data_IF_573241275709
#
_entry.id   IF_573241275709
#
_cell.length_a   1.000
_cell.length_b   1.000
_cell.length_c   1.000
_cell.angle_alpha   90.00
_cell.angle_beta   90.00
_cell.angle_gamma   90.00
#
_symmetry.space_group_name_H-M   'P 1'
#
loop_
_entity.id
_entity.type
_entity.pdbx_description
1 polymer ?
#
# COMPACT_ATOMS: atom_id res chain seq x y z
N UNK A 1 7.62 1.80 -29.47
CA UNK A 1 7.70 2.20 -28.68
C UNK A 1 8.44 1.62 -27.49
N UNK A 2 7.96 -0.11 -27.02
CA UNK A 2 8.53 -0.97 -26.48
C UNK A 2 10.18 -1.66 -26.65
N UNK A 3 10.39 -1.19 -28.30
CA UNK A 3 11.62 -1.84 -28.51
C UNK A 3 12.61 -0.70 -28.71
N UNK A 4 12.58 0.49 -28.06
CA UNK A 4 13.72 1.36 -28.39
C UNK A 4 14.72 1.23 -27.49
N UNK A 5 15.85 1.23 -28.31
CA UNK A 5 17.26 0.92 -27.87
C UNK A 5 17.74 -0.28 -27.99
N UNK A 6 16.57 -1.13 -28.06
CA UNK A 6 17.06 -2.79 -28.24
C UNK A 6 18.03 -3.04 -29.22
N UNK A 7 18.65 -3.49 -29.13
CA UNK A 7 19.72 -3.77 -30.20
C UNK A 7 19.65 -5.45 -30.52
N UNK A 8 19.92 -6.76 -30.07
CA UNK A 8 19.37 -7.41 -30.52
C UNK A 8 18.41 -8.72 -30.58
N UNK A 9 17.43 -7.59 -31.63
CA UNK A 9 15.80 -8.13 -31.64
C UNK A 9 15.66 -9.49 -31.85
N UNK A 10 16.91 -9.98 -32.79
CA UNK A 10 16.56 -11.27 -33.31
C UNK A 10 17.00 -12.74 -32.35
N UNK A 11 17.58 -12.04 -31.61
CA UNK A 11 18.39 -13.04 -30.71
C UNK A 11 17.40 -13.16 -29.53
N UNK A 12 16.42 -12.27 -29.41
CA UNK A 12 15.44 -11.98 -28.08
C UNK A 12 14.40 -12.86 -28.96
N UNK A 13 13.79 -12.70 -30.00
CA UNK A 13 13.02 -13.69 -30.81
C UNK A 13 13.24 -15.64 -30.89
N UNK A 14 14.48 -15.94 -30.73
CA UNK A 14 15.08 -16.93 -30.95
C UNK A 14 15.11 -17.51 -29.78
N UNK A 15 15.45 -16.50 -28.56
CA UNK A 15 15.27 -16.97 -27.39
C UNK A 15 14.48 -17.07 -26.48
N UNK A 16 13.47 -16.44 -27.11
CA UNK A 16 11.86 -16.58 -26.29
C UNK A 16 11.49 -18.43 -26.63
N UNK A 17 11.42 -19.25 -27.38
CA UNK A 17 11.13 -20.02 -28.14
C UNK A 17 11.67 -21.03 -26.65
N UNK A 18 12.71 -20.61 -25.95
CA UNK A 18 13.22 -21.50 -25.40
C UNK A 18 12.39 -21.57 -24.06
N UNK A 19 12.26 -19.71 -23.59
CA UNK A 19 10.95 -20.10 -22.85
C UNK A 19 9.60 -20.16 -22.83
N UNK A 20 9.08 -20.38 -23.94
CA UNK A 20 7.91 -21.33 -24.34
C UNK A 20 7.97 -23.15 -23.64
N UNK A 21 9.23 -23.58 -24.15
CA UNK A 21 9.40 -25.20 -24.10
C UNK A 21 9.97 -25.07 -22.32
N UNK A 22 10.49 -24.26 -21.78
CA UNK A 22 10.42 -24.08 -20.19
C UNK A 22 9.43 -24.21 -19.73
N UNK A 23 8.02 -23.68 -19.70
CA UNK A 23 6.68 -23.65 -19.49
C UNK A 23 5.76 -24.57 -20.09
N UNK A 24 6.24 -24.89 -21.18
CA UNK A 24 5.53 -26.83 -21.59
C UNK A 24 5.89 -27.49 -20.96
N UNK A 25 6.78 -27.98 -20.86
CA UNK A 25 7.91 -28.78 -19.72
C UNK A 25 7.32 -29.15 -18.71
N UNK A 26 7.09 -27.60 -18.08
CA UNK A 26 6.71 -27.80 -16.70
C UNK A 26 4.72 -27.93 -16.62
N UNK A 27 4.60 -27.16 -17.34
CA UNK A 27 2.68 -27.27 -17.06
C UNK A 27 1.73 -28.08 -18.03
N UNK A 28 2.55 -28.58 -19.35
CA UNK A 28 1.84 -29.46 -20.27
C UNK A 28 1.20 -28.26 -21.59
N UNK A 29 1.64 -27.11 -21.15
CA UNK A 29 0.77 -25.84 -22.47
C UNK A 29 0.25 -26.41 -23.59
N UNK A 30 1.31 -27.29 -24.23
CA UNK A 30 0.79 -27.92 -25.36
C UNK A 30 -0.59 -28.68 -25.27
N UNK A 31 -0.69 -29.76 -24.71
CA UNK A 31 -1.74 -31.02 -24.00
C UNK A 31 -3.01 -29.86 -23.90
N UNK A 32 -2.72 -28.59 -22.92
CA UNK A 32 -3.51 -28.27 -22.00
C UNK A 32 -4.25 -27.22 -23.45
N UNK A 33 -3.54 -27.01 -24.10
CA UNK A 33 -4.03 -25.96 -25.48
C UNK A 33 -5.07 -27.09 -26.07
N UNK A 34 -4.71 -28.21 -26.57
CA UNK A 34 -5.05 -29.27 -27.53
C UNK A 34 -6.44 -29.96 -26.54
N UNK A 35 -6.66 -30.22 -25.14
CA UNK A 35 -7.70 -31.11 -24.34
C UNK A 35 -8.37 -29.79 -24.15
N UNK A 36 -8.18 -28.27 -24.20
CA UNK A 36 -9.47 -27.52 -24.10
C UNK A 36 -10.17 -27.08 -25.26
N UNK A 37 -9.64 -27.09 -26.33
CA UNK A 37 -9.59 -26.87 -28.02
C UNK A 37 -10.52 -28.15 -28.35
N UNK A 38 -10.23 -29.25 -28.01
CA UNK A 38 -10.95 -30.32 -28.43
C UNK A 38 -12.30 -30.75 -27.60
N UNK A 39 -12.29 -30.54 -25.87
CA UNK A 39 -13.18 -30.37 -25.52
C UNK A 39 -14.50 -29.36 -25.67
N UNK A 40 -14.18 -28.34 -25.70
CA UNK A 40 -14.82 -26.94 -26.13
C UNK A 40 -15.31 -27.37 -27.76
N UNK A 41 -14.55 -27.73 -28.63
CA UNK A 41 -15.55 -28.53 -29.96
C UNK A 41 -16.01 -29.40 -29.70
N UNK A 42 -15.97 -30.88 -28.81
CA UNK A 42 -16.85 -31.79 -28.67
C UNK A 42 -18.11 -31.59 -27.92
N UNK A 43 -17.84 -30.26 -27.06
CA UNK A 43 -19.40 -30.03 -25.84
C UNK A 43 -19.99 -29.22 -26.74
N UNK A 44 -19.73 -28.53 -27.85
CA UNK A 44 -20.28 -26.60 -28.14
C UNK A 44 -20.13 -26.92 -30.10
N UNK A 45 -19.86 -27.84 -30.25
CA UNK A 45 -19.21 -28.04 -32.31
C UNK A 45 -19.35 -26.55 -33.04
N UNK A 46 -19.50 -26.25 -33.40
CA UNK A 46 -19.30 -25.11 -34.52
C UNK A 46 -19.93 -23.40 -33.65
N UNK A 47 -20.64 -24.31 -32.17
CA UNK A 47 -21.15 -22.69 -31.28
C UNK A 47 -19.56 -22.67 -30.52
N UNK A 48 -18.44 -21.71 -31.16
CA UNK A 48 -17.54 -21.73 -30.53
C UNK A 48 -17.54 -20.39 -29.54
N UNK A 49 -17.56 -19.96 -28.23
CA UNK A 49 -17.09 -19.26 -27.69
C UNK A 49 -16.05 -19.02 -26.61
N UNK A 50 -14.88 -18.35 -27.50
CA UNK A 50 -13.46 -17.82 -26.90
C UNK A 50 -13.67 -17.74 -25.14
N UNK A 51 -14.33 -17.34 -24.78
CA UNK A 51 -14.84 -16.78 -23.14
C UNK A 51 -15.02 -17.87 -22.32
N UNK A 52 -15.44 -19.01 -22.88
CA UNK A 52 -15.51 -20.23 -22.48
C UNK A 52 -14.02 -21.11 -22.84
N UNK A 53 -13.52 -21.11 -23.90
CA UNK A 53 -12.50 -21.35 -23.90
C UNK A 53 -10.98 -21.27 -23.08
N UNK A 54 -11.10 -19.72 -23.06
CA UNK A 54 -9.92 -19.03 -22.44
C UNK A 54 -10.55 -19.02 -20.50
N UNK A 55 -11.63 -19.63 -19.76
CA UNK A 55 -11.70 -20.16 -18.26
C UNK A 55 -11.26 -21.44 -18.47
N UNK A 56 -11.94 -22.30 -19.16
CA UNK A 56 -11.53 -23.60 -19.48
C UNK A 56 -10.14 -23.63 -19.30
N UNK A 57 -9.34 -23.41 -20.50
CA UNK A 57 -7.49 -23.25 -20.71
C UNK A 57 -7.02 -23.00 -19.02
N UNK A 58 -7.75 -21.61 -18.32
CA UNK A 58 -7.00 -21.25 -17.31
C UNK A 58 -7.26 -22.07 -16.20
N UNK A 59 -8.21 -22.62 -15.78
CA UNK A 59 -8.89 -23.63 -14.73
C UNK A 59 -7.78 -24.75 -15.45
N UNK A 60 -7.87 -25.48 -16.41
CA UNK A 60 -6.51 -26.71 -16.70
C UNK A 60 -5.23 -26.23 -16.42
N UNK A 61 -5.10 -24.73 -16.86
CA UNK A 61 -3.95 -24.20 -16.38
C UNK A 61 -3.63 -24.35 -14.84
N UNK A 62 -4.93 -24.08 -14.04
CA UNK A 62 -4.48 -24.28 -12.55
C UNK A 62 -4.76 -25.15 -12.19
N UNK A 63 -5.07 -26.42 -12.63
CA UNK A 63 -4.96 -27.83 -12.25
C UNK A 63 -3.88 -28.06 -12.32
N UNK A 64 -3.38 -28.08 -13.49
CA UNK A 64 -1.80 -28.36 -13.81
C UNK A 64 -0.50 -27.98 -12.67
N UNK A 65 -0.62 -26.95 -12.47
CA UNK A 65 -0.10 -25.56 -11.17
C UNK A 65 -0.06 -26.77 -9.98
N UNK A 66 -1.28 -26.88 -9.40
CA UNK A 66 -2.01 -27.74 -8.31
C UNK A 66 -1.81 -29.26 -8.53
N UNK A 67 -0.96 -29.53 -9.23
CA UNK A 67 -0.27 -31.01 -9.36
C UNK A 67 -0.09 -31.56 -8.20
N UNK A 68 0.34 -33.09 -8.34
CA UNK A 68 0.90 -34.31 -7.39
C UNK A 68 2.58 -33.56 -6.71
N UNK A 69 3.07 -32.57 -7.89
CA UNK A 69 4.15 -32.26 -7.35
C UNK A 69 4.21 -30.74 -6.45
N UNK A 70 2.73 -30.58 -6.52
CA UNK A 70 2.84 -28.80 -5.65
C UNK A 70 3.07 -27.64 -6.37
N UNK A 71 2.24 -26.91 -6.16
CA UNK A 71 2.36 -25.66 -7.01
C UNK A 71 3.70 -24.73 -6.49
N UNK A 72 4.48 -24.78 -5.81
CA UNK A 72 5.37 -23.99 -4.55
C UNK A 72 6.98 -24.58 -6.00
N UNK A 73 6.67 -26.66 -6.07
CA UNK A 73 7.92 -27.01 -6.62
C UNK A 73 7.75 -26.84 -8.10
N UNK A 74 6.85 -27.06 -9.01
CA UNK A 74 6.80 -26.28 -10.45
C UNK A 74 6.93 -25.05 -10.24
N UNK A 75 6.86 -24.14 -9.67
CA UNK A 75 7.21 -22.44 -9.89
C UNK A 75 8.58 -22.48 -9.53
N UNK A 76 9.07 -22.76 -8.39
CA UNK A 76 10.60 -22.87 -8.19
C UNK A 76 11.34 -23.07 -9.30
N UNK A 77 11.22 -24.70 -9.86
CA UNK A 77 10.95 -25.30 -11.14
C UNK A 77 11.81 -23.89 -12.34
N UNK A 78 9.82 -24.20 -12.85
CA UNK A 78 10.37 -23.26 -13.75
C UNK A 78 11.30 -21.98 -13.51
N UNK A 79 11.10 -20.96 -12.27
CA UNK A 79 12.38 -20.12 -12.27
C UNK A 79 13.52 -20.62 -12.20
N UNK A 80 14.52 -21.49 -11.59
CA UNK A 80 15.72 -21.58 -12.42
C UNK A 80 15.70 -22.19 -13.56
N UNK A 81 14.95 -22.90 -13.89
CA UNK A 81 14.95 -22.74 -15.76
C UNK A 81 14.87 -21.39 -16.63
N UNK A 82 14.29 -20.69 -16.00
CA UNK A 82 14.18 -19.46 -16.43
C UNK A 82 15.32 -18.87 -16.32
N UNK A 83 16.35 -18.49 -15.58
CA UNK A 83 17.24 -17.75 -14.83
C UNK A 83 18.21 -18.49 -15.65
N UNK A 84 18.09 -19.45 -15.60
CA UNK A 84 19.11 -20.21 -16.65
C UNK A 84 19.38 -20.45 -18.09
N UNK A 85 17.65 -19.83 -18.87
CA UNK A 85 17.45 -19.84 -20.01
C UNK A 85 18.91 -18.82 -20.88
N UNK A 86 18.90 -18.89 -22.22
CA UNK A 86 19.78 -18.48 -22.90
C UNK A 86 18.97 -16.70 -23.26
N UNK A 87 17.67 -16.84 -22.96
CA UNK A 87 16.88 -15.27 -22.91
C UNK A 87 16.88 -14.48 -21.69
N UNK A 88 17.17 -14.66 -20.67
CA UNK A 88 17.49 -14.04 -19.45
C UNK A 88 19.06 -13.98 -19.60
N UNK A 89 19.96 -14.87 -20.18
CA UNK A 89 21.49 -14.81 -19.59
C UNK A 89 21.70 -13.88 -20.88
N UNK A 90 21.58 -13.95 -21.90
CA UNK A 90 21.96 -13.47 -23.45
C UNK A 90 21.49 -12.06 -23.89
N UNK A 91 20.68 -11.67 -23.14
CA UNK A 91 19.65 -10.56 -23.16
C UNK A 91 19.64 -9.72 -22.05
N UNK A 92 20.18 -9.60 -21.14
CA UNK A 92 20.11 -8.79 -20.00
C UNK A 92 19.52 -7.81 -20.04
N UNK A 93 20.79 -7.00 -20.83
CA UNK A 93 20.60 -5.53 -21.21
C UNK A 93 19.39 -4.98 -21.89
N UNK A 94 19.22 -5.51 -23.15
CA UNK A 94 17.91 -5.50 -23.86
C UNK A 94 16.48 -5.88 -23.48
N UNK A 95 16.75 -6.99 -22.35
CA UNK A 95 15.84 -6.98 -21.72
C UNK A 95 15.22 -6.57 -20.71
N UNK A 96 16.51 -5.49 -19.85
CA UNK A 96 16.46 -4.64 -19.06
C UNK A 96 15.69 -3.46 -19.62
N UNK A 97 16.29 -2.93 -20.72
CA UNK A 97 15.44 -2.24 -21.27
C UNK A 97 14.35 -1.95 -22.04
N UNK A 98 13.69 -3.01 -22.38
CA UNK A 98 12.39 -3.68 -22.67
C UNK A 98 11.16 -3.45 -21.95
N UNK A 99 11.53 -3.42 -20.04
CA UNK A 99 10.92 -3.44 -18.95
C UNK A 99 10.66 -2.12 -18.96
N UNK A 100 12.26 -1.04 -18.93
CA UNK A 100 12.47 0.25 -18.50
C UNK A 100 11.20 0.50 -19.91
N UNK A 101 11.39 0.49 -21.35
CA UNK A 101 10.19 0.72 -21.96
C UNK A 101 8.87 0.66 -22.08
N UNK A 102 8.63 -0.30 -21.70
CA UNK A 102 7.16 -0.85 -20.70
C UNK A 102 6.98 -0.01 -19.71
N UNK A 103 7.77 0.05 -18.44
CA UNK A 103 6.94 1.41 -17.56
C UNK A 103 7.05 2.61 -17.86
N UNK A 104 7.84 3.00 -18.64
CA UNK A 104 8.05 4.28 -19.24
C UNK A 104 6.38 4.54 -20.22
N UNK A 105 6.39 3.75 -21.16
CA UNK A 105 4.95 3.28 -21.45
C UNK A 105 3.74 3.56 -20.66
N UNK A 106 3.74 2.74 -20.01
CA UNK A 106 2.60 2.69 -19.01
C UNK A 106 2.86 4.52 -18.02
N UNK A 107 3.74 5.11 -17.67
CA UNK A 107 3.92 6.07 -17.45
C UNK A 107 3.26 7.09 -18.58
N UNK A 108 2.92 6.94 -19.82
CA UNK A 108 2.17 7.59 -20.56
C UNK A 108 0.50 7.71 -20.08
N UNK A 109 -0.05 8.46 -19.35
CA UNK A 109 -1.17 8.36 -19.00
C UNK A 109 -2.53 7.56 -19.11
N UNK A 110 -2.51 7.40 -20.84
CA UNK A 110 -3.39 6.82 -21.73
C UNK A 110 -3.66 5.91 -20.93
N UNK A 111 -2.64 4.70 -20.85
CA UNK A 111 -2.38 3.07 -20.81
C UNK A 111 -3.04 2.89 -19.04
N UNK A 112 -2.56 3.58 -18.26
CA UNK A 112 -2.45 3.23 -16.93
C UNK A 112 -3.86 3.58 -16.08
N UNK A 113 -4.72 4.99 -17.11
CA UNK A 113 -5.94 4.79 -17.02
C UNK A 113 -7.21 4.18 -17.24
N UNK A 114 -6.33 3.21 -18.45
CA UNK A 114 -7.43 2.42 -19.36
C UNK A 114 -7.18 1.19 -18.08
N UNK A 115 -6.27 0.78 -17.44
CA UNK A 115 -6.43 -0.37 -16.40
C UNK A 115 -6.93 -0.04 -15.14
N UNK A 116 -7.23 1.04 -14.31
CA UNK A 116 -8.14 1.63 -13.66
C UNK A 116 -9.80 1.87 -14.17
N UNK A 117 -9.77 2.05 -15.45
CA UNK A 117 -11.11 2.01 -15.61
C UNK A 117 -11.38 0.38 -16.38
N UNK A 118 -10.72 -0.23 -16.42
CA UNK A 118 -10.89 -1.55 -16.47
C UNK A 118 -11.19 -2.68 -15.46
N UNK A 119 -11.17 -1.89 -13.96
CA UNK A 119 -11.73 -2.21 -12.41
C UNK A 119 -12.79 -2.49 -13.18
N UNK A 120 -13.38 -3.66 -12.38
CA UNK A 120 -14.84 -3.84 -12.06
C UNK A 120 -15.43 -3.09 -11.27
N UNK A 121 -16.78 -2.72 -11.32
CA UNK A 121 -17.62 -1.85 -10.28
C UNK A 121 -17.66 -1.90 -8.90
N UNK A 122 -17.62 -3.49 -8.29
CA UNK A 122 -16.86 -4.02 -6.62
C UNK A 122 -15.95 -3.06 -6.94
N UNK A 123 -14.98 -3.11 -7.57
CA UNK A 123 -13.77 -2.86 -7.06
C UNK A 123 -13.47 -0.95 -6.94
N UNK A 124 -13.91 -0.72 -8.16
CA UNK A 124 -13.69 0.16 -8.05
C UNK A 124 -15.29 1.02 -6.53
N UNK A 125 -16.23 0.83 -6.40
CA UNK A 125 -17.04 1.12 -5.50
C UNK A 125 -15.94 0.92 -3.97
N UNK A 126 -15.36 -0.06 -3.85
CA UNK A 126 -14.07 -0.69 -2.36
C UNK A 126 -12.88 0.87 -2.55
N UNK A 127 -12.63 1.25 -4.10
CA UNK A 127 -11.63 2.42 -3.96
C UNK A 127 -12.37 3.94 -3.49
N UNK A 128 -13.58 4.22 -4.41
CA UNK A 128 -14.30 5.31 -3.87
C UNK A 128 -14.86 5.63 -2.63
N UNK A 129 -14.87 4.41 -1.54
CA UNK A 129 -14.94 5.06 -0.37
C UNK A 129 -14.21 5.65 0.07
N UNK A 130 -12.66 5.46 -0.30
CA UNK A 130 -11.70 6.48 0.04
C UNK A 130 -11.22 7.84 -0.75
N UNK A 131 -11.03 6.99 -2.05
CA UNK A 131 -10.76 8.35 -3.17
C UNK A 131 -11.19 7.78 -4.64
N UNK A 132 -11.36 9.70 -4.90
CA UNK A 132 -12.47 9.40 -6.35
C UNK A 132 -11.76 8.77 -7.05
N UNK A 133 -12.46 7.96 -8.64
CA UNK A 133 -11.13 7.13 -9.78
C UNK A 133 -10.32 8.35 -10.33
N UNK A 134 -10.45 9.74 -10.63
CA UNK A 134 -10.21 10.65 -10.67
C UNK A 134 -8.76 11.01 -10.33
N UNK A 135 -9.07 11.30 -8.79
CA UNK A 135 -8.11 11.35 -8.39
C UNK A 135 -6.89 10.42 -7.79
N UNK A 136 -7.60 9.70 -7.75
CA UNK A 136 -6.30 7.92 -8.15
C UNK A 136 -5.95 8.09 -9.28
N UNK A 137 -6.28 8.38 -10.66
CA UNK A 137 -5.47 8.54 -11.46
C UNK A 137 -4.57 9.72 -11.72
N UNK A 138 -4.88 10.31 -10.81
CA UNK A 138 -3.81 11.72 -10.86
C UNK A 138 -2.83 11.60 -10.16
N UNK A 139 -3.11 11.08 -8.72
CA UNK A 139 -1.41 10.61 -7.86
C UNK A 139 -0.84 9.39 -8.83
N UNK A 140 -1.23 8.34 -9.32
CA UNK A 140 -0.76 7.72 -9.88
C UNK A 140 0.16 7.40 -10.94
N UNK A 141 -0.61 8.88 -11.76
CA UNK A 141 0.17 9.38 -12.54
C UNK A 141 1.82 9.90 -12.87
N UNK A 142 0.80 10.81 -11.45
CA UNK A 142 2.29 11.31 -11.00
C UNK A 142 3.31 10.65 -10.36
N UNK A 143 2.89 9.25 -9.49
CA UNK A 143 3.63 8.62 -9.25
C UNK A 143 4.76 7.66 -10.40
N UNK A 144 3.93 7.06 -11.64
CA UNK A 144 4.62 6.70 -12.90
C UNK A 144 5.71 7.64 -13.68
N UNK A 145 5.17 8.70 -13.30
CA UNK A 145 6.10 9.88 -13.89
C UNK A 145 7.11 10.48 -13.56
N UNK A 146 7.15 9.94 -11.90
CA UNK A 146 7.99 10.18 -10.84
C UNK A 146 9.76 9.72 -11.46
N UNK A 147 10.89 10.94 -10.99
CA UNK A 147 12.32 10.19 -11.58
C UNK A 147 12.77 9.58 -10.19
N UNK A 148 12.53 9.88 -9.12
CA UNK A 148 12.66 8.82 -8.21
C UNK A 148 11.92 7.35 -8.01
N UNK A 149 10.77 7.29 -8.73
CA UNK A 149 10.09 5.90 -8.88
C UNK A 149 10.37 5.27 -9.98
N UNK A 150 10.64 6.18 -11.17
CA UNK A 150 11.79 5.04 -12.33
C UNK A 150 13.26 5.01 -11.87
N UNK A 151 13.79 5.65 -10.91
CA UNK A 151 14.94 4.86 -10.07
C UNK A 151 15.04 3.77 -9.31
N UNK A 152 13.91 3.82 -8.63
CA UNK A 152 13.72 2.71 -8.04
C UNK A 152 13.35 1.59 -8.89
N UNK A 153 12.33 1.69 -9.61
CA UNK A 153 12.45 0.45 -10.93
C UNK A 153 13.94 0.02 -11.45
N UNK A 154 14.12 0.73 -11.89
CA UNK A 154 15.47 0.88 -13.26
C UNK A 154 16.78 -0.29 -11.89
N UNK A 155 17.18 0.60 -10.95
CA UNK A 155 17.82 0.01 -9.55
C UNK A 155 17.40 -1.61 -9.17
N UNK A 156 15.86 -1.64 -8.98
CA UNK A 156 15.35 -3.01 -8.80
C UNK A 156 15.54 -3.71 -10.11
N UNK A 157 15.17 -3.79 -11.17
CA UNK A 157 15.54 -4.33 -12.83
C UNK A 157 16.77 -4.57 -12.68
N UNK A 158 17.55 -3.85 -12.79
CA UNK A 158 19.20 -3.72 -13.20
C UNK A 158 20.14 -5.27 -11.80
N UNK A 159 19.49 -4.81 -10.75
CA UNK A 159 19.79 -5.41 -9.46
C UNK A 159 19.72 -7.09 -10.12
N UNK A 160 17.97 -7.14 -10.25
CA UNK A 160 17.78 -8.81 -10.30
C UNK A 160 18.33 -9.02 -11.61
N UNK A 161 18.28 -8.17 -12.63
CA UNK A 161 19.39 -9.03 -13.63
C UNK A 161 21.02 -9.65 -13.55
N UNK A 162 21.29 -8.24 -13.46
CA UNK A 162 22.94 -8.65 -12.75
C UNK A 162 23.33 -9.56 -11.70
N UNK A 163 22.56 -10.46 -10.81
CA UNK A 163 22.62 -11.42 -9.77
C UNK A 163 21.34 -12.51 -10.37
N UNK A 164 20.73 -12.68 -11.26
CA UNK A 164 20.34 -13.67 -11.80
C UNK A 164 20.47 -15.13 -11.19
N UNK A 165 21.88 -15.53 -11.38
CA UNK A 165 22.35 -16.48 -10.86
C UNK A 165 22.53 -16.50 -9.23
N UNK A 166 22.23 -15.58 -8.72
CA UNK A 166 21.57 -16.26 -7.05
C UNK A 166 20.33 -16.51 -6.79
N UNK A 167 19.39 -16.71 -7.93
CA UNK A 167 18.52 -17.49 -8.17
C UNK A 167 18.75 -18.91 -8.66
N UNK A 168 19.77 -19.29 -9.10
CA UNK A 168 19.75 -20.93 -9.58
C UNK A 168 20.03 -22.11 -8.46
N UNK A 169 19.79 -21.95 -7.05
CA UNK A 169 19.76 -22.81 -6.13
C UNK A 169 18.46 -22.55 -4.78
N UNK A 170 18.00 -22.10 -5.45
CA UNK A 170 16.33 -21.68 -4.64
C UNK A 170 15.67 -23.11 -4.53
N UNK A 171 14.86 -23.90 -3.39
CA UNK A 171 14.30 -24.71 -2.79
C UNK A 171 12.63 -24.55 -2.85
N UNK A 172 12.62 -23.15 -2.95
CA UNK A 172 11.00 -22.67 -2.42
C UNK A 172 10.61 -20.76 -2.47
N UNK A 173 9.23 -21.03 -2.87
CA UNK A 173 9.24 -19.35 -2.72
C UNK A 173 10.24 -18.50 -1.46
N UNK A 174 10.14 -18.86 -0.28
CA UNK A 174 10.76 -18.87 0.64
C UNK A 174 12.14 -17.89 0.17
N UNK A 175 13.03 -18.91 -0.37
CA UNK A 175 14.40 -18.77 -0.95
C UNK A 175 14.54 -18.00 -1.56
N UNK A 176 13.15 -18.21 -3.36
CA UNK A 176 13.31 -16.87 -3.98
C UNK A 176 13.17 -15.29 -3.52
N UNK A 177 12.33 -14.96 -2.52
CA UNK A 177 11.66 -14.10 -1.73
C UNK A 177 13.07 -13.50 -1.19
N UNK A 178 14.09 -14.37 -0.15
CA UNK A 178 15.05 -14.21 0.91
C UNK A 178 15.87 -13.98 -0.75
N UNK A 179 16.51 -14.57 -1.17
CA UNK A 179 17.69 -13.95 -2.33
C UNK A 179 17.32 -12.84 -3.08
N UNK A 180 16.09 -12.75 -3.42
CA UNK A 180 15.59 -10.95 -4.20
C UNK A 180 16.23 -9.93 -3.33
N UNK A 181 15.51 -10.08 -2.16
CA UNK A 181 15.51 -9.27 -0.80
C UNK A 181 17.17 -8.96 -0.25
N UNK A 182 17.79 -9.91 -0.63
CA UNK A 182 19.20 -10.16 -0.32
C UNK A 182 19.62 -9.08 -1.12
N UNK A 183 19.67 -9.01 -2.19
CA UNK A 183 20.54 -8.34 -3.80
C UNK A 183 20.11 -7.01 -3.81
N UNK A 184 18.85 -6.56 -3.11
CA UNK A 184 18.30 -5.44 -3.38
C UNK A 184 19.27 -4.27 -2.37
N UNK A 185 19.43 -3.31 -3.30
CA UNK A 185 19.93 -2.02 -2.79
C UNK A 185 18.81 -1.17 -1.58
N UNK A 186 18.80 -2.02 -0.53
CA UNK A 186 18.00 -1.55 0.25
C UNK A 186 18.02 0.02 0.69
N UNK A 187 19.36 0.86 0.47
CA UNK A 187 19.82 2.37 0.80
C UNK A 187 19.50 3.13 -0.01
N UNK A 188 19.68 2.39 -1.24
CA UNK A 188 19.30 3.63 -2.81
C UNK A 188 17.83 3.69 -2.51
N UNK A 189 17.18 2.80 -2.25
CA UNK A 189 15.49 2.15 -2.67
C UNK A 189 15.07 3.37 -1.25
N UNK A 190 15.68 3.49 -0.03
CA UNK A 190 14.82 4.27 0.90
C UNK A 190 15.10 5.91 0.53
N UNK A 191 16.48 5.96 -0.07
CA UNK A 191 16.60 7.21 -0.56
C UNK A 191 15.56 7.80 -1.50
N UNK A 192 15.32 6.85 -2.75
CA UNK A 192 14.03 7.12 -3.49
C UNK A 192 13.00 7.77 -2.73
N UNK A 193 12.75 6.16 -2.22
CA UNK A 193 11.10 6.90 -1.80
C UNK A 193 11.15 7.86 -0.85
N UNK A 194 11.99 8.44 -0.06
CA UNK A 194 12.11 9.29 0.81
C UNK A 194 11.76 10.82 -0.62
N UNK A 195 12.40 10.56 -1.91
CA UNK A 195 12.90 11.82 -2.37
C UNK A 195 11.24 11.48 -3.28
N UNK A 196 10.73 10.63 -3.63
CA UNK A 196 9.20 10.15 -4.22
C UNK A 196 8.27 11.11 -3.36
N UNK A 197 8.43 10.48 -1.79
CA UNK A 197 7.60 11.13 -0.73
C UNK A 197 7.48 12.74 -0.60
N UNK A 198 8.77 13.12 -0.88
CA UNK A 198 9.03 14.58 -0.71
C UNK A 198 8.29 15.38 -2.35
N UNK A 199 8.47 14.58 -3.23
CA UNK A 199 7.71 15.31 -4.79
C UNK A 199 6.53 14.47 -4.43
N UNK A 200 5.52 13.87 -4.06
CA UNK A 200 3.87 14.08 -4.30
C UNK A 200 3.52 14.68 -3.20
N UNK A 201 4.35 15.08 -2.00
CA UNK A 201 3.90 16.45 -0.86
C UNK A 201 4.06 17.62 -1.53
N UNK A 202 4.84 18.01 -2.39
CA UNK A 202 5.13 19.45 -2.40
C UNK A 202 4.06 19.82 -4.10
N UNK A 203 2.98 18.75 -4.38
CA UNK A 203 2.77 18.84 -6.03
C UNK A 203 1.21 19.63 -5.71
N UNK A 204 1.11 20.12 -6.18
CA UNK A 204 -0.27 20.93 -6.19
C UNK A 204 -1.61 19.97 -6.76
N UNK A 205 -1.18 19.42 -7.53
CA UNK A 205 -2.21 18.17 -8.32
C UNK A 205 -2.99 17.39 -7.46
N UNK A 206 -1.48 16.69 -6.19
CA UNK A 206 -1.72 16.10 -6.01
C UNK A 206 -2.43 16.92 -4.17
N UNK A 207 -2.30 17.85 -3.77
CA UNK A 207 -2.70 18.67 -3.07
C UNK A 207 -3.88 18.65 -2.89
N UNK A 208 -4.70 18.77 -4.31
CA UNK A 208 -6.24 18.74 -4.62
C UNK A 208 -6.86 17.38 -4.17
N UNK A 209 -5.95 16.26 -5.02
CA UNK A 209 -6.67 15.09 -4.43
C UNK A 209 -6.56 14.79 -3.16
N UNK A 210 -5.75 15.54 -2.34
CA UNK A 210 -5.53 15.06 -0.76
C UNK A 210 -6.33 16.35 -0.32
N UNK A 211 -7.02 17.40 -0.53
CA UNK A 211 -7.81 18.26 -0.19
C UNK A 211 -9.65 17.05 -0.43
N UNK A 212 -9.85 16.65 -1.33
CA UNK A 212 -11.03 15.95 -1.67
C UNK A 212 -11.05 14.52 -1.21
N UNK A 213 -10.20 13.88 -0.85
CA UNK A 213 -9.68 12.67 -0.04
C UNK A 213 -10.02 13.28 1.71
N UNK A 214 -9.15 14.21 2.09
CA UNK A 214 -9.54 14.65 3.25
C UNK A 214 -10.98 15.03 3.55
N UNK A 215 -11.79 16.07 2.77
CA UNK A 215 -13.39 16.32 2.83
C UNK A 215 -14.24 15.14 3.14
N UNK A 216 -13.97 14.75 1.66
CA UNK A 216 -14.63 13.26 1.73
C UNK A 216 -14.59 12.33 3.26
N UNK A 217 -13.31 12.09 3.90
CA UNK A 217 -12.93 11.31 5.19
C UNK A 217 -13.82 11.76 5.86
N UNK A 218 -13.38 13.54 6.47
CA UNK A 218 -14.20 14.03 7.61
C UNK A 218 -15.29 14.28 7.14
N UNK A 219 -16.28 14.35 5.96
CA UNK A 219 -17.67 14.09 5.97
C UNK A 219 -18.39 12.98 6.08
N UNK A 220 -17.68 11.67 5.85
CA UNK A 220 -17.94 10.09 5.95
C UNK A 220 -18.16 10.21 7.89
N UNK A 221 -17.08 10.57 8.99
CA UNK A 221 -17.34 11.30 9.95
C UNK A 221 -18.03 12.05 10.37
N UNK A 222 -18.99 12.92 10.16
CA UNK A 222 -20.15 14.12 10.45
C UNK A 222 -19.24 15.43 10.63
N UNK A 223 -18.09 15.48 9.93
CA UNK A 223 -17.81 17.04 9.78
C UNK A 223 -18.40 17.47 8.80
N UNK A 224 -19.13 18.34 9.12
CA UNK A 224 -19.71 18.99 8.07
C UNK A 224 -18.38 20.50 7.18
N UNK A 225 -18.02 19.73 5.80
CA UNK A 225 -17.17 20.03 5.35
C UNK A 225 -17.69 21.17 4.15
N UNK A 226 -18.57 21.36 4.22
CA UNK A 226 -19.41 22.37 3.34
C UNK A 226 -19.01 23.58 4.53
N UNK A 227 -18.98 23.89 5.82
CA UNK A 227 -18.63 25.33 6.48
C UNK A 227 -17.66 25.99 5.70
N UNK A 228 -17.84 26.85 5.42
CA UNK A 228 -16.39 27.88 4.76
C UNK A 228 -15.62 28.09 5.59
N UNK A 229 -15.45 28.12 6.72
CA UNK A 229 -14.04 28.11 7.43
C UNK A 229 -13.38 26.31 7.63
N UNK A 230 -14.70 25.69 7.47
CA UNK A 230 -13.92 23.84 7.57
C UNK A 230 -13.28 23.69 6.27
N UNK A 231 -13.97 24.13 5.14
CA UNK A 231 -13.84 23.81 3.93
C UNK A 231 -12.44 24.55 3.89
N UNK A 232 -11.90 25.94 3.92
CA UNK A 232 -10.79 26.65 4.00
C UNK A 232 -9.48 26.36 4.62
N UNK A 233 -9.90 25.36 6.07
CA UNK A 233 -9.27 24.86 6.80
C UNK A 233 -8.24 23.57 6.26
N UNK A 234 -9.39 22.83 5.27
CA UNK A 234 -8.76 21.49 4.60
C UNK A 234 -8.35 21.54 3.34
N UNK A 235 -8.35 22.76 3.17
CA UNK A 235 -7.71 22.87 1.86
C UNK A 235 -6.05 23.90 2.20
N UNK A 236 -6.38 24.45 3.20
CA UNK A 236 -4.44 24.66 3.65
C UNK A 236 -4.23 23.37 4.50
N UNK A 237 -4.52 22.75 5.21
CA UNK A 237 -4.04 21.06 5.16
C UNK A 237 -3.76 20.97 4.21
N UNK A 238 -4.07 20.47 3.11
CA UNK A 238 -3.76 19.60 1.82
C UNK A 238 -2.56 20.21 1.08
N UNK A 239 -2.92 22.06 1.04
CA UNK A 239 -1.59 22.81 0.24
C UNK A 239 -0.36 22.64 1.44
N UNK A 240 -0.80 22.16 2.75
CA UNK A 240 0.29 22.53 3.67
C UNK A 240 1.37 21.01 4.33
N UNK A 241 0.58 19.81 3.68
CA UNK A 241 0.64 18.43 4.83
C UNK A 241 2.15 18.33 4.47
N UNK A 242 3.18 18.85 3.82
CA UNK A 242 4.83 18.78 3.58
C UNK A 242 4.73 19.02 4.98
N UNK A 243 5.12 20.21 5.33
CA UNK A 243 5.10 21.15 6.56
C UNK A 243 4.51 20.76 7.90
N UNK A 244 3.36 20.48 7.90
CA UNK A 244 2.84 19.36 9.07
C UNK A 244 3.48 17.96 9.27
N UNK A 245 3.91 16.69 8.42
CA UNK A 245 4.70 16.04 8.65
C UNK A 245 6.00 16.22 8.35
N UNK A 246 6.36 17.04 8.09
CA UNK A 246 7.71 17.46 8.67
C UNK A 246 8.26 18.36 10.12
N UNK A 247 7.35 18.90 10.46
CA UNK A 247 7.21 19.54 11.68
C UNK A 247 6.79 18.64 12.98
N UNK A 248 6.16 17.49 12.19
CA UNK A 248 5.84 16.31 13.10
C UNK A 248 6.59 15.66 12.90
N UNK A 249 7.55 15.72 12.50
CA UNK A 249 8.97 14.64 12.27
C UNK A 249 8.00 13.26 11.79
N UNK A 250 6.40 13.15 11.13
CA UNK A 250 6.08 11.81 11.33
C UNK A 250 6.68 10.76 10.15
N UNK A 251 6.97 11.52 8.92
CA UNK A 251 7.43 10.54 7.81
C UNK A 251 8.39 10.13 7.78
N UNK A 252 9.68 10.54 8.35
CA UNK A 252 10.88 10.47 8.25
C UNK A 252 11.05 8.63 8.80
N UNK A 253 10.56 9.03 10.18
CA UNK A 253 10.79 7.56 10.98
C UNK A 253 10.08 6.57 10.57
N UNK A 254 9.19 7.00 9.73
CA UNK A 254 7.72 5.68 9.25
C UNK A 254 8.50 5.02 8.24
N UNK A 255 8.91 6.06 7.28
CA UNK A 255 10.02 5.18 6.00
C UNK A 255 11.05 4.90 6.63
N UNK A 256 12.14 5.24 7.59
CA UNK A 256 12.89 4.61 7.80
C UNK A 256 12.81 3.18 8.50
N UNK A 257 11.63 3.12 9.33
CA UNK A 257 11.00 1.76 10.20
C UNK A 257 11.28 1.27 9.57
N UNK A 258 10.39 1.20 7.95
CA UNK A 258 9.99 0.12 6.97
C UNK A 258 11.09 -0.21 6.33
N UNK A 259 11.95 0.34 6.36
CA UNK A 259 13.16 0.02 5.56
C UNK A 259 14.33 -0.80 5.95
N UNK A 260 14.28 -0.44 7.87
CA UNK A 260 14.66 -1.05 9.24
C UNK A 260 14.24 -2.66 8.88
N UNK A 261 12.99 -2.88 8.51
CA UNK A 261 11.97 -3.81 8.72
C UNK A 261 12.74 -4.71 7.29
N UNK A 262 12.60 -4.66 6.02
CA UNK A 262 13.12 -5.03 5.12
C UNK A 262 14.51 -5.45 5.17
N UNK A 263 15.40 -4.61 5.93
CA UNK A 263 16.48 -5.18 5.96
C UNK A 263 16.68 -6.24 6.86
N UNK A 264 16.13 -6.47 8.39
CA UNK A 264 16.08 -7.05 8.86
C UNK A 264 15.67 -8.52 8.42
N UNK A 265 14.14 -8.47 7.57
CA UNK A 265 14.12 -9.40 6.97
C UNK A 265 14.89 -10.26 5.57
N UNK A 266 15.49 -8.95 5.00
CA UNK A 266 16.77 -10.27 4.09
C UNK A 266 17.47 -11.10 4.34
N UNK A 267 18.23 -10.62 6.05
CA UNK A 267 18.66 -11.31 6.93
C UNK A 267 18.24 -12.68 7.47
N UNK A 268 16.86 -13.30 7.39
CA UNK A 268 16.32 -13.85 8.02
C UNK A 268 16.86 -15.16 7.48
N UNK A 269 16.92 -16.34 8.40
CA UNK A 269 17.31 -18.07 7.65
C UNK A 269 16.15 -18.71 8.16
N UNK A 270 15.09 -18.41 8.20
CA UNK A 270 13.94 -18.91 7.59
C UNK A 270 12.73 -18.24 7.52
N UNK A 271 11.89 -19.20 7.12
CA UNK A 271 10.56 -18.37 6.38
C UNK A 271 9.68 -17.97 7.65
N UNK A 272 9.25 -18.51 8.85
CA UNK A 272 8.74 -17.90 10.03
C UNK A 272 8.80 -16.90 10.21
N UNK A 273 10.54 -16.51 10.66
CA UNK A 273 11.36 -15.02 10.62
C UNK A 273 10.94 -13.81 10.18
N UNK A 274 11.18 -14.58 8.63
CA UNK A 274 10.81 -13.45 7.54
C UNK A 274 9.38 -13.01 7.70
N UNK A 275 8.55 -13.90 7.47
CA UNK A 275 7.26 -13.20 7.66
C UNK A 275 6.87 -12.34 9.38
N UNK A 276 7.27 -12.70 9.89
CA UNK A 276 7.33 -12.42 11.59
C UNK A 276 7.55 -11.18 11.09
N UNK A 277 8.73 -10.89 10.57
CA UNK A 277 9.41 -9.55 10.63
C UNK A 277 8.85 -8.93 9.81
N UNK A 278 8.22 -9.20 8.33
CA UNK A 278 7.40 -8.40 7.42
C UNK A 278 6.18 -8.01 8.03
N UNK A 279 5.58 -9.04 8.75
CA UNK A 279 4.01 -8.62 9.84
C UNK A 279 3.92 -7.77 10.79
N UNK A 280 5.60 -7.11 10.87
CA UNK A 280 5.36 -6.24 12.42
C UNK A 280 5.67 -5.21 11.90
N UNK A 281 5.43 -4.78 10.41
CA UNK A 281 5.64 -3.73 9.55
C UNK A 281 4.96 -2.18 10.39
N UNK A 282 3.33 -2.98 9.79
CA UNK A 282 2.80 -2.02 10.18
C UNK A 282 2.31 -1.79 11.79
N UNK A 283 2.38 -2.95 12.66
CA UNK A 283 2.58 -2.29 14.06
C UNK A 283 3.16 -1.22 14.40
N UNK A 284 4.93 -0.93 14.06
CA UNK A 284 5.35 -0.78 14.03
C UNK A 284 5.20 1.00 13.79
N UNK A 285 4.76 0.84 12.47
CA UNK A 285 4.26 1.95 11.76
C UNK A 285 3.18 2.94 12.64
N UNK A 286 2.29 1.94 13.20
CA UNK A 286 1.56 2.40 14.02
C UNK A 286 1.52 3.06 15.53
N UNK A 287 3.15 2.30 15.85
CA UNK A 287 3.52 2.66 17.12
C UNK A 287 4.44 3.90 16.81
N UNK A 288 5.10 4.18 16.15
CA UNK A 288 5.83 5.23 15.48
C UNK A 288 4.76 6.60 15.87
N UNK A 289 3.53 6.27 15.40
CA UNK A 289 2.17 7.14 14.84
C UNK A 289 1.38 7.65 16.56
N UNK A 290 1.76 6.34 17.67
CA UNK A 290 0.96 6.45 18.62
C UNK A 290 2.25 7.12 19.42
N UNK A 291 3.38 6.61 19.70
CA UNK A 291 4.40 7.08 20.68
C UNK A 291 4.68 8.88 20.20
N UNK A 292 4.39 9.06 19.04
CA UNK A 292 4.62 10.49 18.53
C UNK A 292 4.04 11.38 18.82
N UNK A 293 2.24 11.22 18.96
CA UNK A 293 1.51 11.41 20.10
C UNK A 293 1.32 11.35 21.44
N UNK A 294 1.64 10.82 21.62
CA UNK A 294 1.40 10.34 23.24
C UNK A 294 2.50 10.29 24.39
N UNK A 295 3.84 10.56 23.83
CA UNK A 295 4.98 10.23 24.96
C UNK A 295 5.16 11.86 25.48
N UNK A 296 4.42 12.66 24.49
CA UNK A 296 4.58 14.37 25.21
C UNK A 296 3.13 15.05 24.57
N UNK A 297 2.13 14.25 25.07
CA UNK A 297 0.87 15.21 24.02
C UNK A 297 0.99 16.51 24.28
N UNK A 298 1.55 17.41 24.97
CA UNK A 298 1.04 18.72 25.47
C UNK A 298 2.06 18.92 24.59
N UNK A 299 3.30 19.34 24.46
CA UNK A 299 4.42 19.59 23.46
C UNK A 299 3.63 19.15 22.02
N UNK A 300 3.35 17.52 22.01
CA UNK A 300 3.06 17.59 20.36
C UNK A 300 1.97 18.57 19.97
N UNK A 301 0.97 19.04 20.90
CA UNK A 301 -0.30 19.67 20.69
C UNK A 301 0.39 21.24 20.53
N UNK A 302 1.37 21.72 20.92
CA UNK A 302 1.56 22.80 21.22
C UNK A 302 2.26 22.95 19.86
N UNK A 303 3.31 22.19 19.72
CA UNK A 303 4.08 22.39 17.80
C UNK A 303 3.09 22.41 17.21
N UNK A 304 2.12 21.45 16.99
CA UNK A 304 0.86 21.85 16.09
C UNK A 304 0.13 22.58 15.93
N UNK A 305 -0.27 23.51 17.30
CA UNK A 305 -0.64 24.98 17.05
C UNK A 305 0.01 25.94 16.50
N UNK A 306 1.49 25.86 16.85
CA UNK A 306 2.18 26.95 16.50
C UNK A 306 2.38 27.05 14.68
N UNK A 307 1.94 25.65 14.08
CA UNK A 307 2.24 25.65 12.79
C UNK A 307 1.33 26.79 11.85
N UNK A 308 1.62 27.98 10.78
CA UNK A 308 1.09 29.13 10.87
C UNK A 308 -0.59 28.84 10.34
N UNK A 309 -0.18 27.97 9.15
CA UNK A 309 -2.12 27.83 8.76
C UNK A 309 -2.86 27.26 9.70
N UNK A 310 -2.06 26.24 10.76
CA UNK A 310 -3.30 26.24 11.58
C UNK A 310 -3.39 27.02 12.55
N UNK A 311 -2.63 28.05 13.02
CA UNK A 311 -2.63 29.19 14.07
C UNK A 311 -4.04 29.79 12.99
N UNK A 312 -3.62 30.58 11.83
CA UNK A 312 -4.62 31.41 10.81
C UNK A 312 -6.16 30.61 10.73
N UNK A 313 -6.11 28.93 10.95
CA UNK A 313 -7.38 28.36 10.46
C UNK A 313 -8.08 28.16 12.38
N UNK A 314 -7.67 28.17 13.06
CA UNK A 314 -7.73 27.89 14.51
C UNK A 314 -8.73 27.85 15.24
N UNK A 315 -9.76 28.68 14.49
CA UNK A 315 -11.39 28.55 14.81
C UNK A 315 -11.99 27.20 14.26
N UNK A 316 -11.45 27.34 13.12
CA UNK A 316 -12.11 26.05 11.98
C UNK A 316 -11.42 24.42 12.32
N UNK A 317 -10.26 24.86 13.25
CA UNK A 317 -9.58 23.90 13.65
C UNK A 317 -10.43 23.07 14.73
N UNK A 318 -10.84 24.00 15.63
CA UNK A 318 -11.53 23.51 16.90
C UNK A 318 -13.01 23.17 16.29
N UNK A 319 -13.43 23.71 15.65
CA UNK A 319 -14.72 22.97 14.94
C UNK A 319 -14.97 21.91 14.74
N UNK A 320 -13.85 21.74 13.52
CA UNK A 320 -13.67 20.61 12.84
C UNK A 320 -13.20 19.08 14.15
N UNK A 321 -12.40 19.30 15.58
CA UNK A 321 -12.26 18.62 16.19
C UNK A 321 -13.47 18.13 17.04
N UNK A 322 -14.23 19.39 17.10
CA UNK A 322 -15.74 19.14 17.85
C UNK A 322 -16.27 18.31 17.41
N UNK A 323 -16.69 18.75 16.17
CA UNK A 323 -17.27 17.33 15.07
C UNK A 323 -16.85 15.96 14.63
N UNK A 324 -15.68 16.49 14.61
CA UNK A 324 -14.83 15.02 14.28
C UNK A 324 -15.20 13.61 15.98
N UNK A 325 -14.93 14.54 16.50
CA UNK A 325 -15.41 13.65 18.00
C UNK A 325 -16.55 12.99 18.24
N UNK A 326 -17.91 13.77 18.01
CA UNK A 326 -19.03 13.73 18.40
C UNK A 326 -19.15 12.67 17.13
N UNK A 327 -18.75 12.79 16.11
CA UNK A 327 -19.28 11.63 14.64
C UNK A 327 -18.55 10.07 14.91
N UNK A 328 -17.22 10.04 15.38
CA UNK A 328 -16.64 8.92 16.06
C UNK A 328 -17.05 8.48 16.91
N UNK A 329 -17.92 9.48 18.21
CA UNK A 329 -18.99 8.78 19.21
C UNK A 329 -19.76 8.09 18.40
N UNK A 330 -20.77 8.58 17.51
CA UNK A 330 -21.77 8.27 17.15
C UNK A 330 -21.42 6.98 16.03
N UNK A 331 -20.48 7.18 15.40
CA UNK A 331 -20.01 5.46 14.72
C UNK A 331 -19.05 4.65 15.67
N UNK A 332 -19.71 4.92 16.78
CA UNK A 332 -19.00 3.91 17.85
C UNK A 332 -17.45 3.32 17.78
N UNK A 333 -16.32 4.52 17.38
CA UNK A 333 -15.31 4.49 17.21
C UNK A 333 -14.30 4.85 18.91
N UNK A 334 -15.37 6.13 19.29
CA UNK A 334 -14.37 6.05 20.61
C UNK A 334 -14.80 5.00 21.72
N UNK A 335 -15.75 4.34 21.69
CA UNK A 335 -16.62 3.06 22.31
C UNK A 335 -14.88 2.11 22.18
N UNK A 336 -14.64 1.90 20.94
CA UNK A 336 -13.93 0.84 20.94
C UNK A 336 -12.30 1.25 20.96
N UNK A 337 -12.02 2.44 20.89
CA UNK A 337 -11.05 3.29 22.05
C UNK A 337 -10.73 3.06 23.02
N UNK A 338 -12.15 3.41 23.98
CA UNK A 338 -12.15 3.62 25.33
C UNK A 338 -11.90 2.17 25.76
N UNK A 339 -12.46 1.00 24.95
CA UNK A 339 -12.31 -0.50 25.60
C UNK A 339 -11.04 -0.98 25.61
N UNK A 340 -10.00 -0.82 23.95
CA UNK A 340 -8.80 -1.01 24.57
C UNK A 340 -8.18 0.16 25.06
N UNK A 341 -8.23 0.66 25.86
CA UNK A 341 -7.73 1.60 26.40
C UNK A 341 -7.35 0.87 28.18
N UNK A 342 -9.18 0.16 28.47
CA UNK A 342 -9.44 -0.41 29.32
C UNK A 342 -8.99 -1.65 29.44
N UNK A 343 -8.81 -2.63 28.50
CA UNK A 343 -8.02 -3.60 28.12
C UNK A 343 -6.65 -3.84 28.41
N UNK A 344 -5.80 -2.25 28.15
CA UNK A 344 -4.64 -2.57 28.18
C UNK A 344 -4.16 -2.07 29.55
N UNK A 345 -5.31 -1.89 30.51
CA UNK A 345 -4.89 -1.64 32.08
C UNK A 345 -4.69 -2.56 32.85
N UNK A 346 -2.89 -2.57 33.70
CA UNK A 346 -2.96 -3.53 34.39
C UNK A 346 -3.45 -3.37 35.92
N UNK A 347 -4.82 -3.62 36.26
CA UNK A 347 -4.73 -3.80 37.18
C UNK A 347 -4.33 -4.48 38.49
N UNK A 348 -3.34 -3.94 38.81
CA UNK A 348 -3.10 -5.01 40.48
C UNK A 348 -4.09 -4.65 41.30
N UNK A 349 -4.06 -5.83 42.23
CA UNK A 349 -5.01 -6.13 43.49
C UNK A 349 -5.47 -4.68 44.55
N UNK A 350 -3.68 -4.26 44.39
CA UNK A 350 -4.56 -2.64 45.88
C UNK A 350 -5.24 -1.61 45.10
N UNK A 351 -5.18 -1.64 43.71
CA UNK A 351 -6.10 -0.41 43.48
C UNK A 351 -7.37 -0.19 42.77
N UNK A 352 -8.02 -1.46 42.50
CA UNK A 352 -9.22 -1.39 42.24
C UNK A 352 -9.88 -2.70 42.93
N UNK A 353 -10.35 -2.91 44.03
CA UNK A 353 -11.14 -3.76 44.91
C UNK A 353 -12.89 -3.92 43.82
N UNK A 354 -13.02 -2.49 43.84
CA UNK A 354 -14.47 -2.54 43.34
C UNK A 354 -14.45 -1.94 41.69
N UNK A 355 -13.50 -1.93 40.89
CA UNK A 355 -14.15 -1.45 39.63
C UNK A 355 -13.14 -2.54 38.72
N UNK A 356 -13.56 -3.52 38.48
CA UNK A 356 -12.99 -4.64 37.03
C UNK A 356 -13.12 -4.05 35.92
N UNK A 357 -12.60 -4.20 34.89
CA UNK A 357 -12.41 -3.84 32.94
C UNK A 357 -14.29 -3.70 32.98
N UNK A 358 -15.03 -5.19 33.11
CA UNK A 358 -16.45 -4.89 32.53
C UNK A 358 -17.23 -3.67 33.30
N UNK A 359 -17.03 -3.35 34.79
CA UNK A 359 -17.46 -2.17 35.24
C UNK A 359 -16.90 -0.63 34.46
N UNK A 360 -15.54 -0.91 33.84
CA UNK A 360 -15.15 0.65 33.45
C UNK A 360 -15.82 0.16 31.81
N UNK A 361 -16.10 -0.88 31.44
CA UNK A 361 -16.87 -0.87 30.04
C UNK A 361 -18.30 -0.22 29.72
N UNK A 362 -19.00 -0.67 30.75
CA UNK A 362 -20.03 -0.29 31.31
C UNK A 362 -20.48 0.96 31.16
N UNK A 363 -19.42 1.69 32.03
CA UNK A 363 -19.55 3.26 32.61
C UNK A 363 -19.22 4.26 30.76
N UNK A 364 -18.12 3.45 30.94
CA UNK A 364 -18.11 4.49 28.84
C UNK A 364 -19.75 4.16 28.24
N UNK A 365 -20.01 3.09 28.48
CA UNK A 365 -21.23 3.07 27.40
C UNK A 365 -22.38 3.66 27.86
N UNK A 366 -22.36 3.90 29.35
CA UNK A 366 -23.15 5.00 29.88
C UNK A 366 -23.20 6.35 29.47
N UNK A 367 -21.48 6.84 29.53
CA UNK A 367 -21.30 8.12 29.51
C UNK A 367 -21.70 8.61 27.67
N UNK A 368 -20.72 7.14 27.03
CA UNK A 368 -20.87 7.82 25.37
C UNK A 368 -22.60 8.07 24.86
N UNK A 369 -23.60 6.96 25.51
CA UNK A 369 -24.57 7.02 25.57
C UNK A 369 -25.61 8.55 25.37
N UNK A 370 -25.18 9.82 26.47
CA UNK A 370 -25.63 10.18 26.86
C UNK A 370 -25.88 11.71 25.64
N UNK A 371 -26.42 12.34 25.18
CA UNK A 371 -26.60 13.48 24.62
C UNK A 371 -25.57 14.51 24.90
N UNK A 372 -25.81 14.45 26.22
CA UNK A 372 -24.89 15.62 26.81
C UNK A 372 -23.71 15.51 27.05
N UNK A 373 -22.66 14.43 26.63
CA UNK A 373 -21.58 14.10 26.06
C UNK A 373 -21.33 15.28 25.02
N UNK A 374 -22.29 15.56 24.12
CA UNK A 374 -21.68 16.54 22.86
C UNK A 374 -21.29 17.55 23.12
N UNK A 375 -22.43 18.48 24.02
CA UNK A 375 -22.74 19.80 24.60
C UNK A 375 -20.86 19.82 25.71
N UNK A 376 -20.70 18.65 26.31
CA UNK A 376 -19.25 18.54 26.72
C UNK A 376 -18.07 18.64 25.83
N UNK A 377 -18.04 17.94 25.15
CA UNK A 377 -17.18 17.86 23.84
C UNK A 377 -17.22 19.52 23.20
N UNK A 378 -18.40 19.90 23.08
CA UNK A 378 -18.33 21.22 22.40
C UNK A 378 -18.08 22.60 22.81
N UNK A 379 -17.80 22.55 24.28
CA UNK A 379 -17.60 22.97 25.52
C UNK A 379 -16.09 23.07 25.57
N UNK A 380 -15.86 21.59 26.04
CA UNK A 380 -14.24 21.55 26.09
C UNK A 380 -13.03 21.42 25.09
N UNK A 381 -13.30 21.48 24.21
CA UNK A 381 -12.38 21.06 23.03
C UNK A 381 -11.85 22.49 22.73
N UNK A 382 -12.65 23.59 22.85
CA UNK A 382 -12.27 25.03 22.63
C UNK A 382 -11.47 25.43 24.19
N UNK A 383 -11.84 25.16 25.26
CA UNK A 383 -10.39 25.32 26.16
C UNK A 383 -9.41 24.73 26.16
N UNK A 384 -9.78 23.39 25.52
CA UNK A 384 -8.31 22.55 25.59
C UNK A 384 -7.48 23.38 23.87
N UNK A 385 -7.83 23.58 23.51
CA UNK A 385 -7.13 24.06 22.16
C UNK A 385 -6.54 25.43 22.19
N UNK A 386 -7.40 26.70 23.24
CA UNK A 386 -7.06 28.00 23.43
C UNK A 386 -6.07 28.11 24.55
N UNK A 387 -6.11 27.35 25.62
CA UNK A 387 -5.01 27.03 26.76
C UNK A 387 -4.50 25.51 26.79
N UNK A 388 -3.00 25.69 26.17
CA UNK A 388 -2.52 23.83 26.71
C UNK A 388 -1.49 23.83 27.82
N UNK A 389 -1.90 24.89 28.93
CA UNK A 389 -1.61 24.97 30.14
C UNK A 389 -1.46 23.68 31.08
N UNK A 390 -2.62 23.14 30.66
CA UNK A 390 -2.72 21.43 31.26
C UNK A 390 -1.83 20.05 31.48
#
# INVERSE_FOLDING_TARGET
>A
MFFKGVQNKQRIADNIIEVYDIFDNNLSLNQIIFDTLFEHLKENGYQFNITSLLSSFGSSLKDRLNSEEGAEAKVVKMVKELVNSKLLNQNKEDLSRIIVNALESLGNKESFNKIIDSLSKAQKDKITQYIQISDLKVLLNFVLGNTHFHSILDNLIKRVFDNLSTLNDVTSYFDIIKRVLAILDLESLETHVLGLMEDILSRNEVNDSVYRLLKQTLGNFGVNTNDGGIDVFIRDLSRNLDTLLNQTDLLKPIIKKFFEKLKHASRSNNKEKLINTLSTISVDIVKIMKDKVTSDPKSFVDNLLEIQFIKDNKPALIKTIAQLLIGLKDKGTLKTIAYGIIDDLNLSADTLEVLDKTTLKKLVDIVLSKENLNNLITNIVPELLNDTNW
#
